data_IF_983169022338
#
_entry.id   IF_983169022338
#
_cell.length_a   1.000
_cell.length_b   1.000
_cell.length_c   1.000
_cell.angle_alpha   90.00
_cell.angle_beta   90.00
_cell.angle_gamma   90.00
#
_symmetry.space_group_name_H-M   'P 1'
#
loop_
_entity.id
_entity.type
_entity.pdbx_description
1 polymer ?
#
# COMPACT_ATOMS: atom_id res chain seq x y z
N UNK A 1 -41.09 -12.48 -46.65
CA UNK A 1 -39.94 -12.34 -46.69
C UNK A 1 -39.74 -11.75 -45.60
N UNK A 2 -37.82 -11.99 -45.07
CA UNK A 2 -37.38 -10.97 -44.46
C UNK A 2 -37.97 -10.82 -42.77
N UNK A 3 -37.54 -12.40 -42.35
CA UNK A 3 -37.22 -12.74 -41.21
C UNK A 3 -36.01 -12.20 -40.57
N UNK A 4 -35.66 -11.18 -39.97
CA UNK A 4 -33.94 -11.03 -39.32
C UNK A 4 -34.07 -9.96 -38.76
N UNK A 5 -34.82 -8.61 -38.03
CA UNK A 5 -34.20 -7.75 -37.31
C UNK A 5 -34.89 -7.64 -36.05
N UNK A 6 -35.40 -9.17 -35.29
CA UNK A 6 -35.44 -9.17 -33.84
C UNK A 6 -34.67 -9.93 -33.22
N UNK A 7 -32.84 -9.55 -33.94
CA UNK A 7 -32.07 -10.61 -32.93
C UNK A 7 -30.87 -10.04 -32.72
N UNK A 8 -30.35 -8.60 -32.28
CA UNK A 8 -29.55 -7.62 -32.02
C UNK A 8 -30.09 -6.69 -31.09
N UNK A 9 -30.37 -7.13 -29.58
CA UNK A 9 -29.95 -6.16 -28.86
C UNK A 9 -30.12 -7.32 -27.49
N UNK A 10 -30.86 -8.06 -27.19
CA UNK A 10 -29.91 -9.68 -26.50
C UNK A 10 -28.81 -9.66 -26.20
N UNK A 11 -28.23 -9.97 -26.55
CA UNK A 11 -27.05 -10.90 -27.17
C UNK A 11 -25.80 -9.42 -26.25
N UNK A 12 -25.98 -8.48 -26.34
CA UNK A 12 -25.20 -7.07 -26.06
C UNK A 12 -25.35 -6.66 -24.60
N UNK A 13 -26.88 -7.08 -24.33
CA UNK A 13 -27.04 -6.81 -22.94
C UNK A 13 -26.31 -7.91 -21.78
N UNK A 14 -26.23 -8.97 -22.54
CA UNK A 14 -25.98 -9.99 -21.61
C UNK A 14 -24.01 -10.36 -21.62
N UNK A 15 -24.04 -9.99 -22.35
CA UNK A 15 -22.00 -10.00 -22.63
C UNK A 15 -21.68 -8.49 -21.57
N UNK A 16 -22.70 -7.44 -21.50
CA UNK A 16 -22.34 -6.02 -20.87
C UNK A 16 -22.79 -6.28 -19.16
N UNK A 17 -23.23 -7.71 -19.05
CA UNK A 17 -23.76 -7.89 -17.60
C UNK A 17 -22.53 -8.97 -17.06
N UNK A 18 -22.05 -10.07 -17.70
CA UNK A 18 -21.02 -10.63 -17.92
C UNK A 18 -19.82 -9.76 -17.39
N UNK A 19 -19.31 -8.71 -18.10
CA UNK A 19 -18.59 -7.93 -17.51
C UNK A 19 -18.54 -6.76 -16.45
N UNK A 20 -19.83 -6.67 -15.92
CA UNK A 20 -19.55 -5.76 -15.34
C UNK A 20 -19.02 -6.50 -13.86
N UNK A 21 -19.24 -7.87 -13.67
CA UNK A 21 -19.27 -9.01 -12.34
C UNK A 21 -18.01 -9.26 -12.12
N UNK A 22 -17.00 -9.23 -13.12
CA UNK A 22 -15.81 -9.74 -12.93
C UNK A 22 -14.60 -8.66 -11.93
N UNK A 23 -15.16 -7.54 -11.68
CA UNK A 23 -14.48 -6.61 -11.19
C UNK A 23 -14.02 -6.82 -9.80
N UNK A 24 -14.70 -7.20 -8.73
CA UNK A 24 -14.26 -7.87 -7.47
C UNK A 24 -12.96 -8.46 -6.93
N UNK A 25 -12.52 -8.56 -7.21
CA UNK A 25 -11.02 -9.67 -6.67
C UNK A 25 -10.25 -9.12 -5.70
N UNK A 26 -10.97 -9.39 -4.62
CA UNK A 26 -10.10 -9.68 -3.41
C UNK A 26 -8.85 -9.07 -3.17
N UNK A 27 -8.72 -8.06 -2.35
CA UNK A 27 -7.59 -7.72 -1.49
C UNK A 27 -7.71 -8.52 -0.29
N UNK A 28 -6.26 -9.39 -0.23
CA UNK A 28 -6.43 -10.29 0.97
C UNK A 28 -5.13 -9.06 1.33
N UNK A 29 -5.19 -8.81 2.79
CA UNK A 29 -4.38 -8.15 3.47
C UNK A 29 -3.62 -9.28 4.45
N UNK A 30 -2.23 -9.34 3.08
CA UNK A 30 -1.16 -10.39 3.63
C UNK A 30 -0.31 -9.40 4.65
N UNK A 31 -0.56 -10.26 5.89
CA UNK A 31 -0.52 -9.82 6.86
C UNK A 31 1.12 -11.02 7.44
N UNK A 32 2.06 -10.16 6.65
CA UNK A 32 3.34 -11.41 6.75
C UNK A 32 4.09 -11.40 8.01
N UNK A 33 3.71 -12.21 8.97
CA UNK A 33 4.81 -11.94 10.35
C UNK A 33 6.14 -12.24 9.95
N UNK A 34 7.32 -11.39 9.88
CA UNK A 34 8.20 -11.14 9.67
C UNK A 34 8.85 -12.04 10.72
N UNK A 35 9.86 -12.98 10.58
CA UNK A 35 10.99 -13.04 11.38
C UNK A 35 11.61 -12.52 12.34
N UNK A 36 11.71 -11.22 12.50
CA UNK A 36 12.08 -10.02 13.34
C UNK A 36 10.84 -9.66 14.58
N UNK A 37 9.79 -10.19 14.52
CA UNK A 37 8.94 -9.90 14.97
C UNK A 37 8.82 -11.30 16.37
N UNK A 38 9.40 -12.35 16.30
CA UNK A 38 9.55 -13.18 17.33
C UNK A 38 10.38 -12.52 18.37
N UNK A 39 9.32 -12.67 19.72
CA UNK A 39 10.25 -12.13 20.96
C UNK A 39 11.78 -12.90 21.02
N UNK A 40 12.95 -12.16 21.50
CA UNK A 40 14.04 -12.80 21.22
C UNK A 40 15.24 -12.97 20.01
N UNK A 41 14.30 -12.38 19.16
CA UNK A 41 15.37 -12.01 17.73
C UNK A 41 15.00 -10.41 17.36
N UNK A 42 14.90 -9.31 18.58
CA UNK A 42 15.17 -8.31 17.88
C UNK A 42 16.81 -7.85 18.02
N UNK A 43 16.89 -7.55 16.99
CA UNK A 43 18.49 -6.67 16.72
C UNK A 43 18.47 -5.37 17.04
N UNK A 44 19.00 -4.27 17.54
CA UNK A 44 19.79 -2.96 17.42
C UNK A 44 19.62 -2.70 16.47
N UNK A 45 18.28 -1.40 16.16
CA UNK A 45 18.27 -0.25 15.20
C UNK A 45 19.67 -0.05 14.52
N UNK A 46 20.32 0.21 13.30
CA UNK A 46 20.86 0.23 12.68
C UNK A 46 21.23 1.51 13.01
N UNK A 47 22.07 2.32 13.22
CA UNK A 47 22.56 3.70 13.02
C UNK A 47 22.95 4.10 11.75
N UNK A 48 22.21 5.27 11.72
CA UNK A 48 22.50 5.85 10.27
C UNK A 48 22.44 7.53 10.36
N UNK A 49 23.04 8.45 9.25
CA UNK A 49 22.91 9.67 9.84
C UNK A 49 22.06 10.58 8.18
N UNK A 50 21.37 11.07 8.44
CA UNK A 50 20.64 11.88 7.60
C UNK A 50 20.52 13.41 7.39
N UNK A 51 20.93 13.93 5.91
CA UNK A 51 20.57 15.40 6.23
C UNK A 51 19.33 15.68 6.87
N UNK A 52 19.03 16.84 7.86
CA UNK A 52 17.89 17.57 8.32
C UNK A 52 17.76 18.49 7.07
N UNK A 53 16.24 19.06 7.58
CA UNK A 53 15.68 19.83 6.47
C UNK A 53 16.89 21.31 6.06
N UNK A 54 17.98 21.41 7.08
CA UNK A 54 18.94 22.90 7.12
C UNK A 54 20.29 21.94 7.02
N UNK A 55 20.19 20.61 6.28
CA UNK A 55 21.88 20.14 5.57
C UNK A 55 22.40 19.92 6.98
N UNK A 56 21.86 19.71 8.31
CA UNK A 56 22.92 19.59 9.19
C UNK A 56 22.54 18.13 9.55
N UNK A 57 23.44 16.93 9.38
CA UNK A 57 23.72 15.88 10.22
C UNK A 57 23.27 15.40 10.92
N UNK A 58 21.89 15.00 11.08
CA UNK A 58 21.10 13.88 12.41
C UNK A 58 21.20 12.27 12.02
N UNK A 59 21.75 12.09 13.55
CA UNK A 59 22.15 10.36 13.85
C UNK A 59 21.27 9.87 14.59
N UNK A 60 20.94 8.66 14.23
CA UNK A 60 19.81 7.87 15.06
C UNK A 60 20.29 7.78 16.50
N UNK A 61 21.88 7.61 16.68
CA UNK A 61 22.40 7.52 18.15
C UNK A 61 22.47 8.98 18.21
N UNK A 62 21.82 9.86 17.94
CA UNK A 62 21.85 11.39 19.09
C UNK A 62 20.43 11.18 19.98
N UNK A 63 19.73 9.98 20.01
CA UNK A 63 18.36 9.81 20.42
C UNK A 63 18.28 8.85 21.31
N UNK A 64 19.77 7.83 21.71
CA UNK A 64 19.89 6.57 22.62
C UNK A 64 19.24 7.52 23.99
N UNK A 65 18.73 6.20 24.74
CA UNK A 65 17.58 6.92 25.84
C UNK A 65 16.50 7.05 26.11
N UNK A 66 15.46 7.99 24.60
CA UNK A 66 14.81 8.08 24.38
C UNK A 66 13.79 7.10 23.70
N UNK A 67 12.28 6.79 23.98
CA UNK A 67 11.81 6.32 22.94
C UNK A 67 11.37 6.85 21.38
N UNK A 68 11.65 6.42 20.75
CA UNK A 68 11.50 7.25 19.35
C UNK A 68 10.48 6.65 18.75
N UNK A 69 9.59 6.84 18.00
CA UNK A 69 8.82 6.20 17.03
C UNK A 69 9.77 7.15 15.78
N UNK A 70 9.90 6.15 14.25
CA UNK A 70 10.94 6.72 12.91
C UNK A 70 9.30 6.29 12.00
N UNK A 71 8.97 7.27 11.40
CA UNK A 71 7.84 7.06 10.24
C UNK A 71 8.73 7.73 9.07
N UNK A 72 8.54 7.07 8.41
CA UNK A 72 8.81 6.82 7.04
C UNK A 72 7.99 6.91 5.65
N UNK A 73 8.15 8.04 4.96
CA UNK A 73 6.99 8.52 4.38
C UNK A 73 7.80 9.36 2.86
N UNK A 74 6.75 9.40 1.98
CA UNK A 74 7.59 10.25 0.70
C UNK A 74 6.23 10.43 -0.04
N UNK A 75 6.30 11.99 -0.60
CA UNK A 75 5.45 12.94 -1.54
C UNK A 75 4.82 12.07 -2.31
N UNK A 76 5.01 10.91 -3.25
CA UNK A 76 4.63 9.95 -4.04
C UNK A 76 3.84 8.49 -2.83
N UNK A 77 4.06 8.89 -1.83
CA UNK A 77 3.61 7.79 -0.98
C UNK A 77 1.83 7.83 -0.95
N UNK A 78 1.23 7.08 -1.94
CA UNK A 78 -0.47 7.48 -1.74
C UNK A 78 -1.33 7.38 -0.36
N UNK A 79 -0.91 6.05 0.11
CA UNK A 79 -1.18 6.11 1.66
C UNK A 79 -0.75 6.58 2.89
N UNK A 80 0.57 7.06 2.74
CA UNK A 80 1.18 8.32 3.92
C UNK A 80 0.63 9.29 3.55
N UNK A 81 0.35 9.81 2.81
CA UNK A 81 -0.25 11.29 2.68
C UNK A 81 -1.52 11.32 3.54
N UNK A 82 -2.61 10.58 3.35
CA UNK A 82 -3.97 10.22 4.39
C UNK A 82 -3.42 10.42 5.72
N UNK A 83 -1.84 9.64 6.19
CA UNK A 83 -2.26 9.83 7.54
C UNK A 83 -1.37 10.70 8.36
N UNK A 84 -0.74 11.74 7.19
CA UNK A 84 -0.40 13.10 7.52
C UNK A 84 -1.05 13.89 8.21
N UNK A 85 -1.90 14.81 9.53
CA UNK A 85 -2.68 15.65 9.67
C UNK A 85 -2.27 16.71 8.88
#
# INVERSE_FOLDING_TARGET
MERSFVRKPFFVALAGLILLAAACSKSKPAATTNAADAPGNRKPAPDFALPDEQGKPMRLSDYKGKVVLLDFWATWCGPCKIEIP
#
